data_IF_574816555543
#
_entry.id   IF_574816555543
#
_cell.length_a   1.000
_cell.length_b   1.000
_cell.length_c   1.000
_cell.angle_alpha   90.00
_cell.angle_beta   90.00
_cell.angle_gamma   90.00
#
_symmetry.space_group_name_H-M   'P 1'
#
loop_
_entity.id
_entity.type
_entity.pdbx_description
1 polymer ?
#
# COMPACT_ATOMS: atom_id res chain seq x y z
N UNK A 1 -2.24 0.28 6.76
CA UNK A 1 -2.43 -0.09 5.54
C UNK A 1 -0.75 -0.66 4.62
N UNK A 2 -0.81 -1.61 3.50
CA UNK A 2 0.07 -1.87 3.23
C UNK A 2 -0.55 -1.93 1.44
N UNK A 3 0.73 -0.93 1.29
CA UNK A 3 0.61 -0.47 -0.22
C UNK A 3 1.30 -0.91 -1.74
N UNK A 4 1.22 -0.36 -2.72
CA UNK A 4 2.34 -0.85 -4.23
C UNK A 4 1.52 -0.07 -4.87
N UNK A 5 2.54 1.09 -5.90
CA UNK A 5 2.01 1.12 -7.45
C UNK A 5 2.08 0.16 -7.91
N UNK A 6 1.35 0.84 -9.28
CA UNK A 6 1.35 -0.52 -10.30
C UNK A 6 2.37 -0.83 -10.98
N UNK A 7 3.17 -0.13 -11.02
CA UNK A 7 4.61 -0.02 -11.19
C UNK A 7 5.17 -0.59 -10.74
N UNK A 8 5.28 -1.10 -8.99
CA UNK A 8 6.01 -1.79 -8.75
C UNK A 8 5.53 -3.00 -8.40
N UNK A 9 4.18 -3.22 -8.81
CA UNK A 9 3.10 -4.67 -8.88
C UNK A 9 4.32 -5.45 -10.26
N UNK A 10 4.46 -4.79 -10.80
CA UNK A 10 4.70 -5.06 -12.43
C UNK A 10 6.56 -5.72 -12.30
N UNK A 11 7.43 -4.82 -11.47
CA UNK A 11 8.75 -5.38 -10.84
C UNK A 11 8.59 -6.37 -10.27
N UNK A 12 8.25 -6.05 -9.56
CA UNK A 12 7.64 -7.65 -8.22
C UNK A 12 7.72 -8.79 -9.22
N UNK A 13 6.59 -8.78 -9.88
CA UNK A 13 5.87 -9.98 -11.23
C UNK A 13 7.17 -10.37 -11.72
N UNK A 14 8.03 -9.30 -12.58
CA UNK A 14 9.09 -9.58 -13.62
C UNK A 14 10.18 -10.11 -12.97
N UNK A 15 10.25 -9.54 -11.74
CA UNK A 15 11.75 -9.98 -10.61
C UNK A 15 11.50 -11.63 -10.38
N UNK A 16 10.06 -12.08 -10.01
CA UNK A 16 9.90 -13.39 -9.40
C UNK A 16 10.22 -14.23 -10.33
N UNK A 17 9.89 -13.87 -12.22
CA UNK A 17 9.53 -14.22 -13.44
C UNK A 17 11.30 -14.94 -13.09
N UNK A 18 12.01 -13.96 -13.08
CA UNK A 18 13.42 -14.28 -13.18
C UNK A 18 13.87 -14.64 -11.90
N UNK A 19 13.76 -15.12 -11.11
CA UNK A 19 14.32 -15.58 -9.71
C UNK A 19 13.75 -16.82 -9.52
N UNK A 20 14.56 -18.17 -9.84
CA UNK A 20 14.12 -19.27 -9.95
C UNK A 20 14.25 -19.76 -8.10
N UNK A 21 15.36 -19.12 -7.03
CA UNK A 21 15.00 -19.20 -6.09
C UNK A 21 13.28 -18.88 -5.23
N UNK A 22 13.18 -17.94 -6.02
CA UNK A 22 12.07 -17.28 -5.39
C UNK A 22 10.86 -17.97 -5.41
N UNK A 23 10.45 -19.50 -4.54
CA UNK A 23 9.47 -20.40 -4.91
C UNK A 23 8.33 -19.74 -3.55
N UNK A 24 6.96 -20.42 -4.11
CA UNK A 24 5.89 -20.36 -3.42
C UNK A 24 5.19 -18.91 -2.85
N UNK A 25 4.16 -18.65 -2.17
CA UNK A 25 3.47 -17.69 -1.67
C UNK A 25 4.11 -16.63 -1.40
N UNK A 26 4.16 -15.25 -1.90
CA UNK A 26 5.09 -14.11 -2.08
C UNK A 26 4.16 -12.81 -1.91
N UNK A 27 4.61 -11.79 -0.83
CA UNK A 27 3.62 -10.58 -0.38
C UNK A 27 4.25 -9.43 -1.64
N UNK A 28 3.51 -9.17 -2.30
CA UNK A 28 3.73 -8.18 -3.12
C UNK A 28 3.25 -6.46 -2.58
N UNK A 29 4.14 -5.74 -1.38
CA UNK A 29 3.86 -4.67 -1.06
C UNK A 29 5.01 -4.06 -1.17
N UNK A 30 5.38 -2.82 -0.86
CA UNK A 30 5.90 -2.12 -0.47
C UNK A 30 6.51 -2.06 0.98
N UNK A 31 7.94 -1.79 1.39
CA UNK A 31 8.40 -2.72 2.25
C UNK A 31 8.12 -1.62 3.86
N UNK A 32 7.23 -0.57 3.63
CA UNK A 32 7.00 0.59 4.33
C UNK A 32 5.54 0.90 4.73
N UNK A 33 5.03 -0.16 5.51
CA UNK A 33 3.56 0.22 5.50
C UNK A 33 3.01 1.11 6.42
N UNK A 34 2.13 1.99 6.21
CA UNK A 34 1.93 2.69 6.94
C UNK A 34 0.30 3.04 6.97
N UNK A 35 -0.24 3.62 8.26
CA UNK A 35 -1.34 3.79 8.96
C UNK A 35 -2.47 4.74 7.64
N UNK A 36 -3.76 4.63 7.76
CA UNK A 36 -4.58 4.92 6.99
C UNK A 36 -4.71 6.65 7.26
N UNK A 37 -4.03 7.15 8.33
CA UNK A 37 -3.91 8.44 8.65
C UNK A 37 -3.04 9.42 7.94
N UNK A 38 -1.85 8.48 7.81
CA UNK A 38 -0.65 8.41 7.34
C UNK A 38 -0.66 8.93 5.80
N UNK A 39 -0.90 7.75 4.67
CA UNK A 39 -1.82 7.73 3.41
C UNK A 39 -2.92 8.79 3.01
N UNK A 40 -4.07 9.08 4.06
CA UNK A 40 -4.67 10.41 4.24
C UNK A 40 -3.94 11.39 3.99
N UNK A 41 -3.37 11.89 5.13
CA UNK A 41 -2.47 12.56 5.39
C UNK A 41 -1.42 13.42 3.78
N UNK A 42 -1.20 11.99 3.38
CA UNK A 42 0.43 12.47 2.60
C UNK A 42 -0.87 12.87 1.18
N UNK A 43 -1.66 11.95 0.70
CA UNK A 43 -2.71 12.43 -0.20
C UNK A 43 -3.07 13.63 -0.31
N UNK A 44 -3.95 14.47 0.74
CA UNK A 44 -4.11 15.14 0.79
C UNK A 44 -3.46 16.39 0.48
N UNK A 45 -2.36 16.19 1.49
CA UNK A 45 -0.79 17.55 1.01
C UNK A 45 -0.78 17.66 -0.79
N UNK A 46 -0.53 16.29 -0.96
CA UNK A 46 0.03 16.35 -2.59
C UNK A 46 -1.09 16.93 -3.46
N UNK A 47 -2.49 16.59 -3.67
CA UNK A 47 -3.18 16.98 -4.08
C UNK A 47 -4.11 18.51 -3.78
N UNK A 48 -3.21 19.47 -2.46
CA UNK A 48 -3.83 20.30 -2.34
C UNK A 48 -5.21 20.30 -2.08
N UNK A 49 -5.52 19.49 -0.51
CA UNK A 49 -7.09 19.58 0.01
C UNK A 49 -7.03 18.99 1.19
N UNK A 50 -7.35 19.67 2.30
CA UNK A 50 -7.58 19.60 3.93
C UNK A 50 -7.80 18.38 4.45
N UNK A 51 -7.08 17.53 5.11
CA UNK A 51 -7.76 16.36 6.13
C UNK A 51 -8.23 15.96 7.21
N UNK A 52 -8.90 17.11 7.40
CA UNK A 52 -9.23 17.56 8.78
C UNK A 52 -10.38 16.68 9.58
N UNK A 53 -10.89 16.18 9.03
CA UNK A 53 -12.21 14.92 9.57
C UNK A 53 -11.95 13.73 9.37
N UNK A 54 -12.37 12.94 10.33
CA UNK A 54 -12.20 11.20 10.26
C UNK A 54 -13.67 10.60 9.77
N UNK A 55 -13.28 10.11 9.41
CA UNK A 55 -14.84 9.07 9.32
C UNK A 55 -15.05 8.18 10.08
N UNK A 56 -16.09 8.71 11.10
CA UNK A 56 -16.31 7.63 12.34
C UNK A 56 -17.17 6.12 11.49
N UNK A 57 -16.52 5.18 12.16
CA UNK A 57 -16.55 3.63 11.97
C UNK A 57 -18.31 3.71 11.97
N UNK A 58 -18.64 4.34 12.42
CA UNK A 58 -20.87 3.45 12.15
C UNK A 58 -20.74 4.18 10.95
N UNK A 59 -20.34 5.77 10.69
CA UNK A 59 -21.07 6.50 9.69
C UNK A 59 -20.50 5.13 8.27
N UNK A 60 -19.14 4.34 8.30
CA UNK A 60 -18.48 3.18 7.26
C UNK A 60 -19.60 2.53 7.34
N UNK A 61 -20.08 1.51 8.48
CA UNK A 61 -20.68 0.40 8.53
C UNK A 61 -22.24 0.86 7.76
N UNK A 62 -22.57 2.03 8.14
CA UNK A 62 -24.12 2.66 7.69
C UNK A 62 -24.10 2.91 6.11
N UNK A 63 -23.09 3.19 5.35
CA UNK A 63 -23.13 3.57 3.77
C UNK A 63 -22.62 2.09 2.85
N UNK A 64 -21.27 1.93 3.70
CA UNK A 64 -20.83 0.39 2.83
C UNK A 64 -21.22 -0.58 3.49
N UNK A 65 -21.88 -1.33 4.59
CA UNK A 65 -22.17 -2.63 5.27
C UNK A 65 -20.71 -2.62 5.66
N UNK A 66 -20.96 -4.30 6.36
CA UNK A 66 -19.51 -5.18 6.85
C UNK A 66 -18.52 -5.36 5.85
N UNK A 67 -19.08 -5.47 4.46
CA UNK A 67 -17.87 -5.22 3.87
C UNK A 67 -16.82 -3.62 4.09
N UNK A 68 -17.66 -2.85 4.31
CA UNK A 68 -16.74 -1.71 4.34
C UNK A 68 -15.88 -1.73 5.65
N UNK A 69 -15.96 -2.28 6.42
CA UNK A 69 -15.34 -2.69 7.79
C UNK A 69 -14.39 -3.43 7.19
N UNK A 70 -14.05 -4.49 6.82
CA UNK A 70 -13.42 -5.04 6.81
C UNK A 70 -12.35 -4.84 5.28
N UNK A 71 -12.54 -4.01 4.51
CA UNK A 71 -11.88 -2.98 3.34
C UNK A 71 -10.89 -1.69 3.62
N UNK A 72 -12.01 -1.26 4.73
CA UNK A 72 -11.91 0.36 4.81
C UNK A 72 -10.86 0.33 6.51
N UNK A 73 -11.28 -0.26 7.59
CA UNK A 73 -10.83 -0.50 8.90
C UNK A 73 -10.30 -1.65 9.22
N UNK A 74 -10.50 -2.53 8.58
CA UNK A 74 -9.41 -3.81 8.91
C UNK A 74 -7.79 -3.51 8.04
N UNK A 75 -6.99 -3.62 9.05
CA UNK A 75 -5.66 -3.04 8.35
C UNK A 75 -4.23 -4.43 8.59
N UNK A 76 -3.96 -4.78 7.05
CA UNK A 76 -2.85 -5.92 7.48
C UNK A 76 -1.56 -4.76 7.27
N UNK A 77 -0.98 -5.34 8.19
CA UNK A 77 0.85 -4.98 8.21
C UNK A 77 1.12 -6.13 7.72
N UNK A 78 1.58 -5.55 6.57
CA UNK A 78 2.06 -7.13 5.44
C UNK A 78 3.60 -6.59 5.29
N UNK A 79 4.41 -7.51 5.34
CA UNK A 79 5.88 -7.20 5.24
C UNK A 79 6.33 -8.15 4.25
N UNK A 80 6.83 -7.62 2.97
CA UNK A 80 7.59 -8.94 1.91
C UNK A 80 8.50 -8.89 2.16
N UNK A 81 8.98 -9.79 3.07
CA UNK A 81 9.87 -10.48 3.49
C UNK A 81 10.90 -11.22 2.10
N UNK A 82 9.99 -12.07 1.89
CA UNK A 82 10.59 -13.39 0.62
C UNK A 82 11.49 -12.48 -0.27
N UNK A 83 10.84 -11.28 -1.04
CA UNK A 83 11.45 -10.08 -1.76
C UNK A 83 12.65 -9.92 -1.29
N UNK A 84 11.81 -9.29 -0.10
CA UNK A 84 13.60 -8.77 0.77
C UNK A 84 14.86 -9.39 0.44
N UNK A 85 14.32 -10.64 1.32
CA UNK A 85 15.41 -11.69 1.28
C UNK A 85 16.24 -12.47 -0.17
N UNK A 86 15.25 -12.56 -1.26
CA UNK A 86 15.66 -13.10 -2.92
C UNK A 86 16.43 -11.52 -3.44
N UNK A 87 16.64 -10.57 -2.79
CA UNK A 87 17.50 -9.51 -3.17
C UNK A 87 16.49 -8.44 -4.17
N UNK A 88 14.98 -8.24 -4.24
CA UNK A 88 14.33 -7.52 -4.89
C UNK A 88 14.88 -5.91 -4.30
N UNK A 89 15.28 -5.14 -4.94
CA UNK A 89 15.07 -3.72 -4.92
C UNK A 89 14.01 -2.84 -5.34
N UNK A 90 13.14 -2.84 -4.31
CA UNK A 90 11.91 -1.64 -4.82
C UNK A 90 12.20 -0.32 -4.98
N UNK A 91 11.49 0.31 -6.57
CA UNK A 91 11.25 1.59 -6.91
C UNK A 91 10.83 2.75 -6.10
N UNK A 92 10.02 2.30 -5.07
CA UNK A 92 9.00 3.03 -4.65
C UNK A 92 9.03 2.28 -2.87
N UNK A 93 10.18 2.95 -1.95
CA UNK A 93 10.05 2.67 -1.07
C UNK A 93 9.11 3.20 0.20
N UNK A 94 9.06 4.95 -0.60
CA UNK A 94 8.43 5.81 0.49
C UNK A 94 7.34 6.21 -0.02
N UNK A 95 6.23 6.64 0.61
CA UNK A 95 4.76 6.63 -0.14
C UNK A 95 4.79 8.16 -0.43
N UNK A 96 5.18 8.98 -0.25
CA UNK A 96 4.99 10.21 -0.69
C UNK A 96 5.55 10.10 -1.82
N UNK A 97 6.95 9.57 -2.17
CA UNK A 97 7.72 10.08 -2.94
C UNK A 97 6.42 9.11 -4.27
N UNK A 98 5.69 7.65 -4.01
CA UNK A 98 5.02 7.17 -4.85
C UNK A 98 3.60 8.00 -5.42
N UNK A 99 3.39 8.32 -4.43
CA UNK A 99 1.99 9.36 -4.83
C UNK A 99 2.69 10.95 -5.40
N UNK A 100 3.55 11.43 -5.50
CA UNK A 100 3.83 12.09 -6.17
C UNK A 100 4.65 12.04 -7.70
N UNK A 101 4.81 10.57 -7.74
CA UNK A 101 4.68 10.13 -8.94
C UNK A 101 3.84 9.90 -9.68
N UNK A 102 2.58 8.83 -9.34
CA UNK A 102 1.59 8.65 -9.67
C UNK A 102 0.54 9.82 -9.96
N UNK A 103 0.72 10.70 -9.29
CA UNK A 103 -0.56 11.91 -9.49
C UNK A 103 0.31 13.50 -9.93
N UNK A 104 1.10 12.72 -10.83
CA UNK A 104 1.86 14.15 -11.74
C UNK A 104 1.95 13.11 -13.39
#
# INVERSE_FOLDING_TARGET
MSWLTLEELIGMIQFALRTESLSGPVNAVAPNPVTNLEMTRILGRLVHRPTIFSVPSLAVRILFGEMGIDLLLAGARVNPVRLSEAGYEFKHPDLEHALGQVLT
#
